data_IF_716089532774
#
_entry.id   IF_716089532774
#
_cell.length_a   1.000
_cell.length_b   1.000
_cell.length_c   1.000
_cell.angle_alpha   90.00
_cell.angle_beta   90.00
_cell.angle_gamma   90.00
#
_symmetry.space_group_name_H-M   'P 1'
#
loop_
_entity.id
_entity.type
_entity.pdbx_description
1 polymer ?
#
# COMPACT_ATOMS: atom_id res chain seq x y z
N UNK A 1 10.62 -12.36 -17.49
CA UNK A 1 10.73 -10.94 -17.15
C UNK A 1 9.37 -10.43 -16.95
N UNK A 2 8.56 -10.51 -17.79
CA UNK A 2 7.23 -9.81 -17.47
C UNK A 2 6.09 -10.78 -16.70
N UNK A 3 6.27 -12.16 -16.50
CA UNK A 3 5.38 -13.15 -16.02
C UNK A 3 5.97 -13.58 -15.08
N UNK A 4 7.51 -13.25 -14.66
CA UNK A 4 7.90 -13.59 -13.03
C UNK A 4 7.59 -11.82 -12.36
N UNK A 5 7.85 -10.37 -13.17
CA UNK A 5 7.49 -9.37 -12.44
C UNK A 5 6.08 -9.05 -11.93
N UNK A 6 5.26 -9.85 -12.81
CA UNK A 6 3.68 -9.99 -12.54
C UNK A 6 3.38 -10.87 -11.31
N UNK A 7 4.10 -12.16 -11.22
CA UNK A 7 3.84 -12.97 -9.92
C UNK A 7 4.49 -11.93 -8.83
N UNK A 8 5.83 -11.64 -8.87
CA UNK A 8 6.13 -10.57 -7.89
C UNK A 8 5.48 -9.58 -7.68
N UNK A 9 4.34 -8.71 -8.32
CA UNK A 9 3.93 -7.61 -7.81
C UNK A 9 2.81 -7.97 -7.01
N UNK A 10 2.40 -9.48 -7.67
CA UNK A 10 1.03 -9.80 -7.09
C UNK A 10 1.23 -10.52 -5.54
N UNK A 11 2.48 -11.44 -5.48
CA UNK A 11 2.70 -11.38 -4.19
C UNK A 11 3.40 -10.06 -3.47
N UNK A 12 3.19 -8.92 -3.67
CA UNK A 12 3.66 -8.06 -3.14
C UNK A 12 2.55 -6.96 -2.54
N UNK A 13 1.39 -7.35 -3.59
CA UNK A 13 0.17 -6.87 -3.45
C UNK A 13 -0.61 -7.54 -2.17
N UNK A 14 -0.80 -8.70 -1.68
CA UNK A 14 -1.17 -9.89 -1.44
C UNK A 14 -0.44 -9.84 0.17
N UNK A 15 0.47 -9.43 0.40
CA UNK A 15 1.48 -9.53 1.49
C UNK A 15 1.04 -7.55 2.48
N UNK A 16 1.05 -6.59 1.23
CA UNK A 16 1.27 -5.00 1.99
C UNK A 16 -0.28 -4.98 2.30
N UNK A 17 -1.43 -5.55 2.13
CA UNK A 17 -3.03 -5.50 2.33
C UNK A 17 -3.52 -6.39 3.37
N UNK A 18 -1.99 -7.16 3.85
CA UNK A 18 -2.54 -8.49 4.88
C UNK A 18 -1.43 -7.22 6.31
N UNK A 19 -0.53 -6.60 5.42
CA UNK A 19 -0.01 -6.02 6.71
C UNK A 19 -0.64 -4.46 6.95
N UNK A 20 -1.24 -4.02 5.97
CA UNK A 20 -1.97 -3.19 6.15
C UNK A 20 -3.34 -3.19 6.97
N UNK A 21 -3.66 -4.62 7.14
CA UNK A 21 -4.96 -5.09 8.09
C UNK A 21 -4.34 -5.21 9.54
N UNK A 22 -3.04 -5.50 9.33
CA UNK A 22 -2.37 -5.53 10.81
C UNK A 22 -2.32 -4.28 11.73
N UNK A 23 -1.89 -3.65 10.56
CA UNK A 23 -1.47 -1.88 11.18
C UNK A 23 -2.69 -1.51 11.59
N UNK A 24 -3.73 -1.65 10.52
CA UNK A 24 -5.39 -1.10 11.06
C UNK A 24 -5.66 -1.20 12.35
N UNK A 25 -5.81 -2.60 12.45
CA UNK A 25 -6.22 -3.13 13.72
C UNK A 25 -5.06 -2.95 14.71
N UNK A 26 -4.00 -2.59 14.91
CA UNK A 26 -3.22 -2.03 15.72
C UNK A 26 -3.27 -0.73 16.42
N UNK A 27 -3.41 -0.03 15.12
CA UNK A 27 -4.21 1.68 15.59
C UNK A 27 -5.57 1.43 16.54
N UNK A 28 -6.56 0.40 16.00
CA UNK A 28 -7.71 0.54 16.39
C UNK A 28 -7.73 0.29 18.11
N UNK A 29 -6.78 -1.12 18.46
CA UNK A 29 -6.17 -1.18 19.67
C UNK A 29 -5.46 -0.32 20.52
N UNK A 30 -4.56 0.35 19.76
CA UNK A 30 -4.15 1.67 20.14
C UNK A 30 -5.07 2.64 21.17
N UNK A 31 -5.83 2.87 20.19
CA UNK A 31 -7.15 3.92 20.51
C UNK A 31 -8.12 3.32 21.58
N UNK A 32 -8.50 1.81 21.45
CA UNK A 32 -8.83 1.31 23.15
C UNK A 32 -7.83 1.35 24.13
N UNK A 33 -6.66 1.09 23.94
CA UNK A 33 -5.86 1.05 25.29
C UNK A 33 -5.85 2.89 25.55
N UNK A 34 -5.66 3.79 25.34
CA UNK A 34 -5.50 5.28 25.65
C UNK A 34 -6.97 5.27 25.41
N UNK A 35 -8.22 5.59 25.53
CA UNK A 35 -9.34 5.07 26.38
C UNK A 35 -9.35 4.62 27.57
N UNK A 36 -9.28 3.32 27.64
CA UNK A 36 -9.11 2.72 29.13
C UNK A 36 -8.62 3.06 29.72
N UNK A 37 -7.18 3.65 29.70
CA UNK A 37 -6.01 4.31 30.60
C UNK A 37 -6.40 5.74 30.66
N UNK A 38 -7.58 6.13 29.82
CA UNK A 38 -7.94 7.57 30.68
C UNK A 38 -9.09 6.96 31.50
N UNK A 39 -10.17 6.27 31.26
CA UNK A 39 -11.31 5.69 32.17
C UNK A 39 -10.45 5.49 33.91
N UNK A 40 -9.31 4.22 33.52
CA UNK A 40 -8.43 4.32 34.77
C UNK A 40 -7.60 5.45 35.84
N UNK A 41 -7.50 6.33 34.76
CA UNK A 41 -6.95 7.66 35.16
C UNK A 41 -7.44 8.20 36.15
N UNK A 42 -9.18 8.63 35.06
CA UNK A 42 -10.26 9.06 36.21
C UNK A 42 -10.42 8.31 37.86
N UNK A 43 -11.03 6.74 37.20
CA UNK A 43 -11.43 5.93 38.73
C UNK A 43 -10.37 6.19 39.70
N UNK A 44 -8.51 6.03 39.42
CA UNK A 44 -7.78 6.37 40.27
C UNK A 44 -7.86 7.60 41.18
N UNK A 45 -8.36 8.74 40.57
CA UNK A 45 -8.14 9.94 41.20
C UNK A 45 -9.40 10.13 42.01
N UNK A 46 -10.66 9.64 41.33
CA UNK A 46 -11.63 9.08 42.83
C UNK A 46 -11.21 8.80 43.56
N UNK A 47 -10.74 7.28 43.56
CA UNK A 47 -10.17 6.81 44.93
C UNK A 47 -9.52 7.53 45.35
N UNK A 48 -8.79 8.38 45.24
CA UNK A 48 -7.24 9.44 46.13
C UNK A 48 -8.49 10.37 46.97
N UNK A 49 -9.27 10.54 45.91
CA UNK A 49 -9.85 12.09 46.89
C UNK A 49 -10.99 10.95 47.79
N UNK A 50 -11.54 9.77 47.84
CA UNK A 50 -12.21 9.21 48.71
C UNK A 50 -11.29 8.90 49.76
N UNK A 51 -9.92 8.43 49.59
CA UNK A 51 -9.01 7.60 50.80
C UNK A 51 -8.67 9.08 51.55
N UNK A 52 -8.69 8.34 53.04
CA UNK A 52 -8.99 9.02 54.17
C UNK A 52 -7.13 8.67 54.53
N UNK A 53 -6.59 7.77 54.08
CA UNK A 53 -5.16 7.93 54.35
C UNK A 53 -4.32 8.55 53.64
N UNK A 54 -3.66 9.39 54.33
CA UNK A 54 -3.06 10.62 53.32
C UNK A 54 -2.09 10.24 52.01
N UNK A 55 -1.03 9.18 52.71
CA UNK A 55 -0.06 8.59 52.01
C UNK A 55 -0.59 7.98 50.86
N UNK A 56 -1.43 7.42 50.86
CA UNK A 56 -2.59 6.29 50.25
C UNK A 56 -3.42 7.18 48.97
N UNK A 57 -3.83 8.22 49.61
CA UNK A 57 -4.73 9.37 48.80
C UNK A 57 -3.67 9.97 47.83
N UNK A 58 -2.20 10.49 48.43
CA UNK A 58 -1.04 11.05 47.62
C UNK A 58 -1.00 10.36 46.44
N UNK A 59 -0.72 8.86 46.80
CA UNK A 59 -0.04 8.16 45.85
C UNK A 59 -1.18 7.62 44.73
N UNK A 60 -2.26 7.17 45.03
CA UNK A 60 -3.46 7.49 43.86
C UNK A 60 -3.71 8.39 43.16
N UNK A 61 -3.60 10.19 43.05
CA UNK A 61 -3.41 11.06 43.16
C UNK A 61 -2.69 11.24 41.96
N UNK A 62 -1.32 10.60 42.12
CA UNK A 62 -0.05 10.88 41.42
C UNK A 62 0.05 9.49 40.33
N UNK A 63 -1.28 8.37 40.31
CA UNK A 63 -0.72 7.18 39.66
C UNK A 63 -1.68 7.86 38.84
N UNK A 64 -3.11 8.68 39.15
CA UNK A 64 -3.75 9.08 38.06
C UNK A 64 -3.19 10.01 37.25
N UNK A 65 -2.53 10.90 37.92
CA UNK A 65 -1.53 11.98 37.00
C UNK A 65 -0.63 11.12 36.05
N UNK A 66 0.05 10.21 35.94
CA UNK A 66 0.89 9.62 35.38
C UNK A 66 -0.10 9.19 34.35
N UNK A 67 -0.95 8.06 35.14
CA UNK A 67 -1.65 7.36 33.71
C UNK A 67 -2.58 8.11 32.60
N UNK A 68 -3.26 9.81 33.11
CA UNK A 68 -2.73 10.72 32.08
C UNK A 68 -1.77 10.79 30.83
N UNK A 69 -1.14 11.21 31.62
CA UNK A 69 0.66 11.22 30.56
C UNK A 69 0.60 9.76 30.08
N UNK A 70 0.44 8.69 30.45
CA UNK A 70 -0.17 7.46 29.76
C UNK A 70 -0.61 7.58 28.63
N UNK A 71 -1.96 8.00 29.22
CA UNK A 71 -2.99 8.35 28.08
C UNK A 71 -2.59 8.96 26.59
N UNK A 72 -1.90 9.90 27.12
CA UNK A 72 -1.68 10.82 25.82
C UNK A 72 -0.90 10.59 25.06
N UNK A 73 0.37 10.02 25.82
CA UNK A 73 1.30 9.27 24.58
C UNK A 73 0.36 8.06 23.93
N UNK A 74 -0.14 7.54 24.65
CA UNK A 74 -0.99 6.56 23.37
C UNK A 74 -1.64 6.86 22.77
N UNK A 75 -2.10 8.15 22.54
CA UNK A 75 -2.98 9.18 21.73
C UNK A 75 -1.97 9.34 20.60
N UNK A 76 -0.84 9.90 20.79
CA UNK A 76 0.13 10.09 20.01
C UNK A 76 0.66 9.09 19.23
N UNK A 77 1.14 7.89 19.74
CA UNK A 77 1.10 6.36 19.34
C UNK A 77 0.08 6.21 18.17
N UNK A 78 -1.07 6.14 18.81
CA UNK A 78 -1.84 5.75 17.64
C UNK A 78 -1.95 6.51 16.54
N UNK A 79 -1.97 8.44 16.41
CA UNK A 79 -1.90 9.17 15.61
C UNK A 79 -0.67 8.72 14.69
N UNK A 80 0.42 8.27 14.67
CA UNK A 80 1.76 8.23 14.21
C UNK A 80 1.88 6.75 13.54
N UNK A 81 0.83 5.44 14.33
CA UNK A 81 0.35 4.75 13.44
C UNK A 81 -0.54 5.00 12.52
N UNK A 82 -1.09 5.84 12.64
CA UNK A 82 -2.28 5.94 11.84
C UNK A 82 -1.54 6.57 10.54
N UNK A 83 -1.52 7.95 11.22
CA UNK A 83 -0.46 9.28 9.62
C UNK A 83 0.57 8.40 8.81
N UNK A 84 1.79 7.67 9.49
CA UNK A 84 2.94 7.00 9.20
C UNK A 84 2.85 6.09 8.39
N UNK A 85 2.81 4.93 9.59
CA UNK A 85 2.48 3.55 8.72
C UNK A 85 1.19 2.99 7.58
N UNK A 86 -0.10 3.19 8.54
CA UNK A 86 -0.71 2.71 7.81
C UNK A 86 -1.20 3.36 6.42
N UNK A 87 -1.34 4.82 6.44
CA UNK A 87 -1.09 5.45 5.14
C UNK A 87 0.07 4.99 4.08
N UNK A 88 1.04 5.89 4.78
CA UNK A 88 2.22 5.01 3.61
C UNK A 88 1.53 3.41 2.79
N UNK A 89 1.51 2.48 3.93
CA UNK A 89 0.94 1.23 3.15
C UNK A 89 -0.46 1.09 2.23
N UNK A 90 -1.38 1.85 2.94
CA UNK A 90 -2.55 2.25 2.07
C UNK A 90 -1.81 3.00 0.17
N UNK A 91 -1.19 4.24 0.45
CA UNK A 91 -0.69 4.47 -0.59
C UNK A 91 0.39 3.49 -1.69
N UNK A 92 1.07 2.76 -0.97
CA UNK A 92 1.88 1.65 -1.67
C UNK A 92 0.99 0.83 -2.26
N UNK A 93 -0.06 -0.05 -1.43
CA UNK A 93 -1.46 -0.52 -2.18
C UNK A 93 -1.81 -0.33 -3.51
N UNK A 94 -2.10 1.41 -3.59
CA UNK A 94 -3.01 1.79 -4.47
C UNK A 94 -1.78 1.73 -5.68
N UNK A 95 -0.47 2.22 -5.25
CA UNK A 95 0.72 2.25 -5.87
C UNK A 95 0.86 1.21 -6.98
N UNK A 96 1.00 -0.11 -6.47
CA UNK A 96 1.06 -1.55 -6.55
C UNK A 96 -0.22 -1.62 -7.94
N UNK A 97 -1.61 -1.17 -7.38
CA UNK A 97 -2.63 -1.55 -8.04
C UNK A 97 -2.42 -0.48 -9.23
N UNK A 98 -1.62 0.26 -9.60
CA UNK A 98 -1.70 1.08 -11.20
C UNK A 98 -0.56 0.35 -11.60
N UNK A 99 0.45 -0.21 -10.90
CA UNK A 99 1.90 -0.94 -11.68
C UNK A 99 0.90 -2.26 -12.11
N UNK A 100 -0.24 -3.33 -11.78
CA UNK A 100 -1.03 -3.75 -12.61
C UNK A 100 -2.01 -4.07 -13.43
N UNK A 101 -2.47 -2.20 -13.50
CA UNK A 101 -3.39 -1.73 -14.69
C UNK A 101 -2.61 -1.30 -15.64
N UNK A 102 -1.22 -0.90 -15.41
CA UNK A 102 -0.11 -1.08 -16.58
C UNK A 102 0.18 -1.96 -17.46
N UNK A 103 0.26 -3.35 -16.18
CA UNK A 103 0.96 -4.29 -17.29
C UNK A 103 -1.06 -4.92 -17.50
N UNK A 104 -2.00 -4.87 -17.42
CA UNK A 104 -2.78 -5.36 -18.09
C UNK A 104 -3.07 -4.39 -19.20
N UNK A 105 -2.69 -3.01 -19.21
CA UNK A 105 -2.55 -2.63 -20.24
C UNK A 105 -1.84 -3.09 -21.57
N UNK A 106 -0.74 -3.63 -21.00
CA UNK A 106 0.37 -4.33 -22.06
C UNK A 106 0.03 -5.67 -22.79
N UNK A 107 -1.06 -6.36 -21.75
CA UNK A 107 -1.88 -7.65 -22.21
C UNK A 107 -2.75 -6.88 -23.65
N UNK A 108 -3.53 -6.06 -22.93
CA UNK A 108 -4.83 -5.27 -24.41
C UNK A 108 -3.26 -5.26 -25.43
N UNK A 109 -2.54 -4.27 -25.17
CA UNK A 109 -1.88 -3.90 -26.58
C UNK A 109 -1.37 -5.22 -27.43
N UNK A 110 -0.90 -6.35 -26.72
CA UNK A 110 -0.56 -7.51 -27.29
C UNK A 110 -1.72 -8.30 -27.95
N UNK A 111 -3.04 -8.72 -27.60
CA UNK A 111 -3.96 -8.96 -27.88
C UNK A 111 -4.48 -8.20 -29.23
N UNK A 112 -4.54 -6.62 -29.08
CA UNK A 112 -4.67 -6.29 -30.49
C UNK A 112 -4.04 -6.15 -31.75
N UNK A 113 -2.69 -6.46 -31.17
CA UNK A 113 -1.68 -7.03 -31.96
C UNK A 113 -1.67 -8.23 -32.79
N UNK A 114 -1.54 -9.00 -31.86
CA UNK A 114 -2.35 -10.43 -32.41
C UNK A 114 -3.60 -10.52 -33.41
N UNK A 115 -4.67 -10.60 -32.47
CA UNK A 115 -6.23 -10.08 -33.60
C UNK A 115 -6.03 -9.38 -34.92
N UNK A 116 -4.99 -8.22 -35.17
CA UNK A 116 -4.60 -7.84 -36.17
C UNK A 116 -3.68 -8.86 -36.85
N UNK A 117 -3.21 -9.17 -36.63
CA UNK A 117 -2.22 -10.32 -37.45
C UNK A 117 -2.85 -11.70 -37.89
N UNK A 118 -4.27 -12.04 -37.05
CA UNK A 118 -4.89 -13.35 -37.21
C UNK A 118 -6.29 -12.21 -38.55
N UNK A 119 -6.32 -11.27 -38.41
CA UNK A 119 -7.36 -11.03 -39.31
C UNK A 119 -6.67 -10.70 -40.63
N UNK A 120 -5.09 -10.24 -40.71
CA UNK A 120 -4.43 -9.80 -42.08
C UNK A 120 -4.50 -11.03 -42.70
N UNK A 121 -3.89 -12.40 -42.04
CA UNK A 121 -3.72 -13.77 -42.61
C UNK A 121 -5.47 -14.02 -43.39
N UNK A 122 -6.49 -13.70 -42.40
CA UNK A 122 -8.00 -14.17 -42.98
C UNK A 122 -8.31 -12.97 -44.50
N UNK A 123 -7.40 -12.52 -44.33
CA UNK A 123 -7.73 -11.05 -45.50
C UNK A 123 -6.62 -12.05 -46.96
N UNK A 124 -5.94 -12.28 -46.30
CA UNK A 124 -4.61 -13.10 -47.36
C UNK A 124 -5.24 -14.10 -48.01
N UNK A 125 -6.20 -15.21 -46.88
CA UNK A 125 -6.59 -15.81 -48.26
C UNK A 125 -8.41 -15.95 -48.38
N UNK A 126 -8.47 -14.56 -48.03
CA UNK A 126 -9.66 -14.72 -49.02
C UNK A 126 -9.23 -13.87 -50.15
N UNK A 127 -8.56 -12.60 -50.41
CA UNK A 127 -7.92 -12.74 -51.95
C UNK A 127 -7.38 -13.98 -52.41
N UNK A 128 -6.92 -14.77 -52.00
CA UNK A 128 -6.08 -15.91 -52.74
C UNK A 128 -7.35 -16.90 -53.45
N UNK A 129 -8.54 -16.52 -52.40
CA UNK A 129 -9.73 -17.81 -52.71
C UNK A 129 -10.30 -16.28 -53.81
N UNK A 130 -10.49 -15.39 -53.81
CA UNK A 130 -10.95 -14.36 -55.09
C UNK A 130 -10.41 -14.54 -56.33
N UNK A 131 -8.44 -14.75 -56.33
CA UNK A 131 -8.29 -15.01 -57.64
C UNK A 131 -8.52 -16.39 -57.92
N UNK A 132 -8.43 -17.62 -57.31
CA UNK A 132 -8.67 -18.60 -57.45
C UNK A 132 -9.92 -18.82 -58.29
N UNK A 133 -10.96 -18.10 -58.09
CA UNK A 133 -12.29 -18.19 -58.19
C UNK A 133 -13.03 -16.61 -59.40
N UNK A 134 -11.38 -16.29 -60.16
CA UNK A 134 -11.33 -15.25 -61.13
C UNK A 134 -12.60 -14.45 -61.20
N UNK A 135 -12.71 -13.48 -59.87
CA UNK A 135 -13.74 -12.40 -59.56
C UNK A 135 -12.59 -11.81 -59.07
N UNK A 136 -11.96 -10.97 -60.68
CA UNK A 136 -11.65 -9.74 -60.98
C UNK A 136 -11.90 -8.25 -60.56
N UNK A 137 -12.96 -8.17 -60.32
CA UNK A 137 -13.82 -6.81 -59.96
C UNK A 137 -13.26 -6.35 -58.43
N UNK A 138 -13.30 -7.73 -57.31
CA UNK A 138 -13.14 -7.45 -56.11
C UNK A 138 -11.92 -7.66 -55.59
N UNK A 139 -11.35 -7.74 -56.43
CA UNK A 139 -9.68 -7.73 -56.19
C UNK A 139 -8.51 -6.71 -55.75
N UNK A 140 -8.76 -5.32 -56.46
CA UNK A 140 -8.58 -4.04 -55.91
C UNK A 140 -8.92 -3.49 -54.48
N UNK A 141 -10.24 -4.23 -54.10
CA UNK A 141 -11.04 -3.81 -53.01
C UNK A 141 -10.25 -4.61 -51.91
N UNK A 142 -10.19 -5.86 -51.89
CA UNK A 142 -9.28 -7.11 -51.23
C UNK A 142 -7.87 -6.47 -51.16
N UNK A 143 -7.45 -6.16 -51.80
CA UNK A 143 -5.46 -5.62 -51.97
C UNK A 143 -5.91 -4.08 -51.13
N UNK A 144 -7.02 -3.14 -51.16
CA UNK A 144 -6.66 -2.10 -50.10
C UNK A 144 -7.29 -2.95 -48.71
N UNK A 145 -7.61 -3.64 -48.30
CA UNK A 145 -8.29 -4.20 -46.92
C UNK A 145 -6.62 -4.36 -46.27
N UNK A 146 -5.95 -5.76 -46.94
CA UNK A 146 -5.16 -5.64 -47.36
C UNK A 146 -3.95 -4.82 -46.30
N UNK A 147 -4.07 -3.85 -47.28
CA UNK A 147 -2.49 -3.11 -47.08
C UNK A 147 -3.21 -2.21 -45.72
N UNK A 148 -4.35 -1.59 -45.47
CA UNK A 148 -5.03 -1.30 -44.57
C UNK A 148 -4.83 -1.99 -43.12
N UNK A 149 -5.05 -3.56 -43.10
CA UNK A 149 -4.29 -4.33 -42.08
C UNK A 149 -2.91 -4.51 -41.63
N UNK A 150 -2.23 -4.65 -42.93
CA UNK A 150 -0.53 -4.11 -42.77
C UNK A 150 -0.37 -3.34 -41.95
N UNK A 151 -0.28 -2.12 -42.11
CA UNK A 151 -0.31 -0.76 -41.11
C UNK A 151 -0.68 -1.06 -39.96
N UNK A 152 -1.89 -1.94 -39.89
CA UNK A 152 -2.41 -1.94 -38.06
C UNK A 152 -2.01 -2.64 -37.53
N UNK A 153 -1.07 -4.00 -38.02
CA UNK A 153 -0.35 -4.71 -37.50
C UNK A 153 0.91 -3.94 -37.49
N UNK A 154 1.53 -3.37 -37.69
CA UNK A 154 3.09 -2.46 -38.03
C UNK A 154 2.63 -1.83 -36.68
N UNK A 155 1.65 -0.83 -36.51
CA UNK A 155 1.21 0.23 -35.38
C UNK A 155 1.09 -0.78 -34.11
N UNK A 156 0.30 -2.42 -34.18
CA UNK A 156 0.21 -2.65 -32.76
C UNK A 156 1.44 -3.75 -32.69
N UNK A 157 2.36 -3.93 -33.41
CA UNK A 157 3.65 -3.88 -32.79
C UNK A 157 4.85 -2.79 -32.14
N UNK A 158 4.51 -2.13 -32.85
CA UNK A 158 5.35 -0.65 -32.52
C UNK A 158 4.89 -0.04 -30.80
N UNK A 159 3.63 -0.28 -30.95
CA UNK A 159 2.94 0.61 -29.95
C UNK A 159 2.92 -1.25 -28.53
N UNK A 160 2.92 -2.34 -28.86
CA UNK A 160 3.53 -3.63 -28.29
C UNK A 160 4.77 -3.12 -27.33
N UNK A 161 6.13 -3.04 -28.60
CA UNK A 161 7.18 -2.72 -28.15
C UNK A 161 7.57 -1.51 -27.33
N UNK A 162 7.03 -0.44 -27.77
CA UNK A 162 6.74 0.72 -26.85
C UNK A 162 6.47 0.75 -25.57
N UNK A 163 4.77 0.19 -25.14
CA UNK A 163 4.25 -0.17 -24.03
C UNK A 163 5.33 -0.69 -23.10
N UNK A 164 6.04 -2.50 -23.71
CA UNK A 164 6.85 -3.03 -23.39
C UNK A 164 8.51 -2.20 -22.89
N UNK A 165 8.69 -1.64 -23.48
CA UNK A 165 10.31 -0.85 -22.97
C UNK A 165 9.52 0.23 -21.68
N UNK A 166 8.83 0.96 -21.90
CA UNK A 166 8.48 2.06 -20.87
C UNK A 166 8.10 1.47 -19.63
N UNK A 167 7.62 0.11 -20.05
CA UNK A 167 7.40 -0.38 -18.60
C UNK A 167 8.47 -1.18 -17.76
N UNK A 168 9.49 -1.70 -18.78
CA UNK A 168 10.90 -2.25 -17.51
C UNK A 168 11.57 -0.87 -17.11
N UNK A 169 11.47 0.44 -18.20
CA UNK A 169 12.49 1.26 -17.44
C UNK A 169 11.49 1.86 -16.45
N UNK A 170 10.15 1.71 -16.26
CA UNK A 170 9.54 2.32 -15.44
C UNK A 170 9.71 1.54 -13.95
N UNK A 171 9.15 0.13 -14.18
CA UNK A 171 9.40 -0.79 -12.89
C UNK A 171 10.96 -0.73 -12.74
N UNK A 172 11.54 -0.96 -12.98
CA UNK A 172 13.30 -0.51 -12.44
C UNK A 172 13.26 0.67 -12.00
N UNK A 173 12.97 1.85 -12.27
CA UNK A 173 13.17 3.53 -11.75
C UNK A 173 11.72 3.08 -10.23
N UNK A 174 10.98 2.81 -10.38
CA UNK A 174 10.31 2.03 -8.65
C UNK A 174 10.64 1.33 -7.94
N UNK A 175 11.48 0.21 -8.18
CA UNK A 175 12.08 -0.67 -7.53
C UNK A 175 12.97 0.04 -6.56
N UNK A 176 14.50 0.83 -7.27
CA UNK A 176 14.60 1.53 -6.43
C UNK A 176 14.43 2.46 -5.64
N UNK A 177 13.60 3.16 -6.45
CA UNK A 177 13.32 4.94 -5.33
C UNK A 177 12.21 4.45 -4.39
N UNK A 178 11.17 3.51 -4.75
CA UNK A 178 10.43 3.09 -3.68
C UNK A 178 10.77 2.42 -2.42
N UNK A 179 11.70 1.45 -2.89
CA UNK A 179 12.40 0.55 -1.77
C UNK A 179 13.12 1.82 -0.63
N UNK A 180 13.84 2.80 -0.69
CA UNK A 180 14.37 4.00 -0.51
C UNK A 180 13.02 4.96 0.53
N UNK A 181 12.40 5.63 -0.15
CA UNK A 181 11.29 6.28 0.70
C UNK A 181 10.87 5.22 1.12
N UNK A 182 9.80 3.74 1.39
CA UNK A 182 9.50 3.11 2.34
C UNK A 182 10.38 2.88 3.01
N UNK A 183 11.61 2.73 3.33
CA UNK A 183 12.27 2.10 4.20
C UNK A 183 13.13 3.63 4.99
N UNK A 184 13.26 4.97 4.75
CA UNK A 184 12.89 6.18 4.96
C UNK A 184 11.78 6.20 6.62
N UNK A 185 10.70 6.16 5.76
CA UNK A 185 9.18 6.21 6.26
C UNK A 185 9.27 5.33 7.46
N UNK A 186 9.56 4.75 7.28
CA UNK A 186 9.67 2.87 8.31
C UNK A 186 10.72 3.63 9.54
N UNK A 187 11.92 3.92 9.44
CA UNK A 187 12.76 4.30 10.20
C UNK A 187 12.39 5.24 11.08
N UNK A 188 11.29 6.37 10.49
CA UNK A 188 10.62 7.63 10.92
C UNK A 188 9.66 7.34 12.01
N UNK A 189 9.31 6.20 11.63
CA UNK A 189 8.32 5.57 12.52
C UNK A 189 8.94 4.93 13.77
N UNK A 190 9.77 4.29 13.34
CA UNK A 190 10.64 3.46 14.39
C UNK A 190 11.61 4.58 15.31
N UNK A 191 11.40 5.23 14.93
CA UNK A 191 11.92 6.38 15.86
C UNK A 191 11.33 7.13 16.60
N UNK A 192 9.86 7.99 16.10
CA UNK A 192 8.86 8.08 17.15
C UNK A 192 8.73 6.55 18.25
N UNK A 193 8.21 6.07 17.37
CA UNK A 193 8.05 4.73 18.33
C UNK A 193 9.26 4.39 19.93
N UNK A 194 9.93 4.64 20.04
CA UNK A 194 11.36 4.58 20.49
C UNK A 194 11.32 5.57 21.73
N UNK A 195 10.88 7.18 20.75
CA UNK A 195 10.72 8.00 21.95
C UNK A 195 9.64 8.17 22.88
N UNK A 196 8.29 7.90 21.97
CA UNK A 196 7.33 7.16 23.20
C UNK A 196 7.64 6.47 23.98
N UNK A 197 8.07 5.11 24.04
CA UNK A 197 8.34 4.00 25.26
C UNK A 197 9.66 4.76 25.69
N UNK A 198 10.58 5.62 25.72
CA UNK A 198 11.72 6.32 26.34
C UNK A 198 10.50 7.11 27.34
N UNK A 199 9.59 8.24 26.72
CA UNK A 199 8.90 8.86 27.51
C UNK A 199 7.85 8.26 28.85
N UNK A 200 7.63 6.92 28.14
CA UNK A 200 6.86 6.12 28.88
C UNK A 200 7.63 5.45 30.17
N UNK A 201 8.73 5.41 30.01
CA UNK A 201 9.57 4.81 30.96
C UNK A 201 10.13 6.14 32.13
N UNK A 202 10.29 6.87 31.64
CA UNK A 202 10.21 8.53 32.54
C UNK A 202 9.42 8.99 33.71
N UNK A 203 7.89 8.48 32.78
CA UNK A 203 6.89 8.94 33.89
C UNK A 203 6.49 7.82 34.54
N UNK A 204 7.18 6.68 34.38
CA UNK A 204 6.44 5.63 35.61
C UNK A 204 7.72 5.90 36.52
N UNK A 205 9.24 5.97 36.29
CA UNK A 205 10.30 6.27 37.27
C UNK A 205 9.97 7.30 37.85
N UNK A 206 9.05 8.37 37.64
CA UNK A 206 8.67 9.25 38.02
C UNK A 206 8.30 9.12 39.15
N UNK A 207 7.18 8.26 38.73
CA UNK A 207 5.66 7.56 39.95
C UNK A 207 6.22 6.85 41.32
N UNK A 208 7.38 5.85 40.43
CA UNK A 208 8.56 4.87 41.57
C UNK A 208 8.46 5.22 42.90
N UNK A 209 8.87 6.45 42.93
CA UNK A 209 8.84 6.64 44.53
C UNK A 209 7.69 6.77 45.43
N UNK A 210 6.16 8.11 45.11
CA UNK A 210 5.45 7.86 45.06
C UNK A 210 4.71 6.54 45.98
N UNK A 211 4.34 5.30 45.04
CA UNK A 211 4.39 3.90 45.06
C UNK A 211 5.43 3.23 46.21
N UNK A 212 6.20 3.57 46.85
CA UNK A 212 6.91 2.88 47.34
C UNK A 212 6.84 3.57 48.84
N UNK A 213 6.37 4.87 48.84
CA UNK A 213 6.21 5.54 50.11
C UNK A 213 5.12 4.63 51.00
N UNK A 214 3.99 3.79 50.50
CA UNK A 214 2.89 3.26 50.76
C UNK A 214 3.37 2.09 51.57
N UNK A 215 4.37 1.28 50.86
CA UNK A 215 5.13 0.22 51.46
C UNK A 215 5.60 0.45 52.99
#
# INVERSE_FOLDING_TARGET
WFEEKQQQVEALDTQLQKLHRSVENLVQQRRELCLSTGQFAKSAAMLGNAEEHTALSRALSQLAETEEKVELLHKDQADQDYYVISELLKDYINLIQSVKDVFHERVKCYKNWKDAEVMLARKRENKARLEVAHKTDKLSQAQQEITEWEQKLEKGQEDFEKISEIIRKEVKFFEVCRVADFKAAVITYLEHLMETQQKLIKYWEAFLPEAKAIA
#
